data_IF_484479135102
#
_entry.id   IF_484479135102
#
_cell.length_a   1.000
_cell.length_b   1.000
_cell.length_c   1.000
_cell.angle_alpha   90.00
_cell.angle_beta   90.00
_cell.angle_gamma   90.00
#
_symmetry.space_group_name_H-M   'P 1'
#
loop_
_entity.id
_entity.type
_entity.pdbx_description
1 polymer ?
#
# COMPACT_ATOMS: atom_id res chain seq x y z
N UNK A 1 -14.20 22.85 -18.60
CA UNK A 1 -16.05 22.11 -18.50
C UNK A 1 -15.85 20.95 -19.33
N UNK A 2 -15.42 20.88 -20.65
CA UNK A 2 -15.16 20.12 -21.57
C UNK A 2 -13.99 18.65 -20.71
N UNK A 3 -12.87 19.00 -19.93
CA UNK A 3 -12.41 18.04 -19.98
C UNK A 3 -12.81 17.18 -18.45
N UNK A 4 -13.88 17.72 -17.75
CA UNK A 4 -14.87 17.40 -16.63
C UNK A 4 -15.87 16.64 -17.49
N UNK A 5 -16.69 16.92 -18.02
CA UNK A 5 -17.37 15.81 -18.72
C UNK A 5 -16.87 14.57 -19.41
N UNK A 6 -15.61 14.76 -20.41
CA UNK A 6 -14.92 13.41 -20.54
C UNK A 6 -14.39 12.00 -18.84
N UNK A 7 -13.87 12.79 -18.42
CA UNK A 7 -13.35 12.29 -16.91
C UNK A 7 -14.94 11.33 -16.38
N UNK A 8 -16.03 12.31 -16.25
CA UNK A 8 -17.15 11.72 -16.06
C UNK A 8 -17.34 11.12 -17.29
N UNK A 9 -17.50 10.94 -18.12
CA UNK A 9 -17.79 9.89 -19.18
C UNK A 9 -17.12 8.85 -19.28
N UNK A 10 -15.47 8.78 -18.84
CA UNK A 10 -15.11 7.66 -18.51
C UNK A 10 -14.73 6.98 -17.30
N UNK A 11 -15.45 7.77 -15.94
CA UNK A 11 -15.90 7.02 -14.95
C UNK A 11 -17.40 6.36 -15.15
N UNK A 12 -18.06 6.57 -16.14
CA UNK A 12 -19.87 6.61 -16.20
C UNK A 12 -19.40 5.30 -17.31
N UNK A 13 -18.63 5.07 -17.99
CA UNK A 13 -18.94 3.67 -18.85
C UNK A 13 -19.02 2.18 -18.28
N UNK A 14 -18.42 2.04 -17.10
CA UNK A 14 -18.93 0.58 -16.32
C UNK A 14 -19.97 0.80 -15.77
N UNK A 15 -20.88 1.86 -15.23
CA UNK A 15 -21.56 2.58 -14.30
C UNK A 15 -22.45 3.04 -14.37
N UNK A 16 -23.51 3.40 -15.29
CA UNK A 16 -24.89 4.90 -15.72
C UNK A 16 -24.97 5.37 -14.18
N UNK A 17 -25.24 4.43 -13.03
CA UNK A 17 -25.96 4.25 -11.95
C UNK A 17 -25.53 4.81 -10.97
N UNK A 18 -24.49 4.46 -10.45
CA UNK A 18 -23.64 4.22 -9.16
C UNK A 18 -22.83 5.43 -8.45
N UNK A 19 -23.52 6.18 -7.51
CA UNK A 19 -22.62 7.29 -6.56
C UNK A 19 -21.16 6.74 -6.25
N UNK A 20 -20.76 6.23 -6.74
CA UNK A 20 -19.42 5.86 -6.61
C UNK A 20 -18.43 5.39 -7.08
N UNK A 21 -17.09 5.46 -6.59
CA UNK A 21 -15.84 6.43 -7.23
C UNK A 21 -15.68 4.54 -8.06
N UNK A 22 -14.80 5.21 -9.25
CA UNK A 22 -14.19 4.60 -9.85
C UNK A 22 -13.92 3.02 -9.82
N UNK A 23 -13.82 1.89 -9.83
CA UNK A 23 -13.50 0.92 -9.63
C UNK A 23 -14.11 0.13 -8.19
N UNK A 24 -15.32 0.74 -8.11
CA UNK A 24 -15.94 0.22 -6.68
C UNK A 24 -17.41 0.00 -6.86
N UNK A 25 -17.86 -0.93 -6.46
CA UNK A 25 -19.46 -1.44 -6.78
C UNK A 25 -20.39 -0.51 -5.59
N UNK A 26 -19.77 0.25 -4.34
CA UNK A 26 -20.78 0.84 -4.17
C UNK A 26 -21.10 0.14 -2.92
N UNK A 27 -20.62 -0.88 -2.80
CA UNK A 27 -21.06 -2.06 -1.47
C UNK A 27 -19.90 -2.53 -0.90
N UNK A 28 -19.08 -1.96 -1.22
CA UNK A 28 -17.78 -2.38 -0.62
C UNK A 28 -17.86 -1.66 1.02
N UNK A 29 -17.23 -1.77 1.97
CA UNK A 29 -17.22 -1.19 3.61
C UNK A 29 -16.39 0.66 3.18
N UNK A 30 -15.76 0.64 2.39
CA UNK A 30 -14.80 2.04 1.91
C UNK A 30 -16.14 2.55 1.58
N UNK A 31 -16.64 2.26 0.13
CA UNK A 31 -17.57 3.30 -0.75
C UNK A 31 -19.31 3.46 0.18
N UNK A 32 -19.54 2.47 1.18
CA UNK A 32 -21.00 2.86 1.96
C UNK A 32 -20.19 3.74 3.02
N UNK A 33 -19.17 3.84 3.12
CA UNK A 33 -19.06 5.22 4.15
C UNK A 33 -18.37 6.52 3.57
N UNK A 34 -18.28 5.83 2.37
CA UNK A 34 -18.20 7.77 1.34
C UNK A 34 -19.53 7.81 1.46
N UNK A 35 -20.54 6.89 0.92
CA UNK A 35 -21.93 7.63 0.24
C UNK A 35 -22.60 7.88 1.85
N UNK A 36 -22.57 7.39 2.83
CA UNK A 36 -23.11 7.55 4.25
C UNK A 36 -22.72 9.25 4.60
N UNK A 37 -21.71 9.79 4.23
CA UNK A 37 -21.24 10.88 4.42
C UNK A 37 -20.81 12.18 3.74
N UNK A 38 -21.37 11.74 2.56
CA UNK A 38 -21.76 12.48 0.71
C UNK A 38 -19.81 12.72 0.63
N UNK A 39 -19.43 11.58 0.78
CA UNK A 39 -17.56 11.77 0.15
C UNK A 39 -17.17 13.30 1.29
N UNK A 40 -17.67 13.58 2.37
CA UNK A 40 -16.53 14.24 2.95
C UNK A 40 -15.94 13.66 3.57
N UNK A 41 -14.24 13.99 3.95
CA UNK A 41 -13.23 13.27 4.17
C UNK A 41 -13.10 13.71 5.74
N UNK A 42 -13.72 14.87 6.75
CA UNK A 42 -13.40 15.31 7.72
C UNK A 42 -14.60 14.21 8.41
N UNK A 43 -15.61 14.50 8.13
CA UNK A 43 -16.64 13.12 9.12
C UNK A 43 -16.66 11.93 8.55
N UNK A 44 -15.97 11.25 7.58
CA UNK A 44 -15.56 9.72 7.25
C UNK A 44 -14.44 9.62 8.37
N UNK A 45 -13.39 10.40 8.62
CA UNK A 45 -12.38 10.41 9.64
C UNK A 45 -12.91 10.12 11.11
N UNK A 46 -13.57 11.18 11.51
CA UNK A 46 -14.23 11.46 12.61
C UNK A 46 -15.05 10.20 13.39
N UNK A 47 -15.95 9.77 12.00
CA UNK A 47 -17.06 8.62 12.41
C UNK A 47 -15.85 7.30 12.79
N UNK A 48 -15.17 7.21 12.00
CA UNK A 48 -14.39 6.36 12.31
C UNK A 48 -13.35 6.28 13.78
N UNK A 49 -13.04 7.03 13.46
CA UNK A 49 -12.06 7.59 15.25
C UNK A 49 -13.06 7.33 15.85
N UNK A 50 -14.49 7.82 16.48
CA UNK A 50 -15.53 7.12 17.27
C UNK A 50 -15.75 5.98 17.39
N UNK A 51 -15.82 5.19 16.10
CA UNK A 51 -15.69 3.86 16.15
C UNK A 51 -14.55 2.84 16.67
N UNK A 52 -13.78 3.41 16.49
CA UNK A 52 -12.36 2.92 17.54
C UNK A 52 -12.29 3.17 18.86
N UNK A 53 -12.29 4.34 18.84
CA UNK A 53 -12.52 4.75 20.74
C UNK A 53 -13.70 3.98 21.29
N UNK A 54 -14.82 3.68 20.66
CA UNK A 54 -15.83 3.18 21.44
C UNK A 54 -15.58 1.85 21.15
N UNK A 55 -14.58 1.33 20.49
CA UNK A 55 -14.76 -0.59 20.44
C UNK A 55 -12.72 -0.56 21.36
N UNK A 56 -12.68 0.54 21.73
CA UNK A 56 -11.32 0.42 22.81
C UNK A 56 -9.98 0.13 22.09
N UNK A 57 -10.25 0.46 20.87
CA UNK A 57 -8.60 0.39 20.16
C UNK A 57 -7.76 1.66 20.27
N UNK A 58 -6.58 1.61 20.31
CA UNK A 58 -5.91 2.63 20.59
C UNK A 58 -6.05 3.54 19.28
N UNK A 59 -6.05 4.62 19.49
CA UNK A 59 -5.64 6.11 17.69
C UNK A 59 -4.60 6.71 17.86
N UNK A 60 -4.09 6.58 18.82
CA UNK A 60 -2.60 7.60 18.76
C UNK A 60 -1.57 7.30 17.48
N UNK A 61 -1.48 5.91 16.75
CA UNK A 61 -1.37 5.69 15.13
C UNK A 61 -2.57 5.55 14.44
N UNK A 62 -2.38 6.44 13.45
CA UNK A 62 -3.44 5.94 12.21
C UNK A 62 -2.34 6.00 11.02
N UNK A 63 -3.36 4.85 10.50
CA UNK A 63 -2.79 4.89 8.68
C UNK A 63 -4.16 5.45 8.45
N UNK A 64 -3.60 6.12 7.37
CA UNK A 64 -5.08 6.79 6.02
C UNK A 64 -4.84 6.58 4.89
N UNK A 65 -5.52 5.62 4.05
CA UNK A 65 -5.70 5.05 2.74
C UNK A 65 -6.58 6.10 1.96
N UNK A 66 -6.27 6.30 1.17
CA UNK A 66 -7.37 7.43 0.68
C UNK A 66 -7.85 6.38 -0.95
N UNK A 67 -8.88 6.22 -1.12
CA UNK A 67 -9.29 5.24 -1.94
C UNK A 67 -10.61 5.70 -2.36
N UNK A 68 -10.24 5.13 -3.75
CA UNK A 68 -11.37 5.94 -5.08
C UNK A 68 -11.02 5.57 -6.23
N UNK A 69 -10.27 4.68 -6.50
CA UNK A 69 -9.65 4.15 -7.54
C UNK A 69 -8.43 4.84 -8.80
N UNK A 70 -8.97 6.51 -8.69
CA UNK A 70 -7.91 7.18 -9.24
C UNK A 70 -7.97 8.78 -8.48
N UNK A 71 -7.45 8.71 -7.77
CA UNK A 71 -7.39 9.81 -6.96
C UNK A 71 -6.43 11.33 -7.41
N UNK A 72 -5.37 10.68 -8.13
CA UNK A 72 -4.48 12.39 -8.78
C UNK A 72 -5.23 12.09 -9.35
N UNK A 73 -6.19 12.01 -10.55
CA UNK A 73 -7.02 12.63 -11.79
C UNK A 73 -8.27 13.89 -11.50
N UNK A 74 -8.06 13.96 -10.10
CA UNK A 74 -8.86 15.21 -9.47
C UNK A 74 -8.39 16.18 -9.50
N UNK A 75 -9.05 17.50 -9.46
CA UNK A 75 -8.28 18.70 -9.36
C UNK A 75 -7.82 19.07 -7.92
N UNK A 76 -6.30 19.45 -8.23
CA UNK A 76 -4.96 19.54 -7.49
C UNK A 76 -5.89 19.89 -6.18
N UNK A 77 -6.52 21.21 -6.18
CA UNK A 77 -7.35 22.24 -5.10
C UNK A 77 -8.09 21.04 -4.22
N UNK A 78 -9.03 20.26 -4.81
CA UNK A 78 -9.95 19.31 -4.72
C UNK A 78 -9.50 17.90 -3.63
N UNK A 79 -8.10 17.32 -4.31
CA UNK A 79 -7.16 16.46 -3.52
C UNK A 79 -7.01 17.23 -2.02
N UNK A 80 -6.40 18.88 -1.73
CA UNK A 80 -5.77 19.65 -0.94
C UNK A 80 -7.15 19.28 0.23
N UNK A 81 -7.85 19.75 -0.30
CA UNK A 81 -8.98 20.33 0.94
C UNK A 81 -9.76 19.14 1.25
N UNK A 82 -9.51 17.92 0.51
CA UNK A 82 -9.94 16.52 0.96
C UNK A 82 -9.35 15.82 1.89
N UNK A 83 -7.72 16.13 1.64
CA UNK A 83 -6.89 15.77 2.93
C UNK A 83 -7.04 17.02 3.85
N UNK A 84 -7.27 18.38 3.60
CA UNK A 84 -7.36 18.95 5.03
C UNK A 84 -8.28 18.59 5.78
N UNK A 85 -9.42 17.95 4.91
CA UNK A 85 -10.21 17.50 5.76
C UNK A 85 -9.99 16.46 6.26
N UNK A 86 -9.79 15.27 6.11
CA UNK A 86 -9.17 14.54 6.97
C UNK A 86 -7.69 14.69 8.23
N UNK A 87 -7.21 15.60 8.05
CA UNK A 87 -6.20 15.98 8.90
C UNK A 87 -6.23 17.10 10.09
N UNK A 88 -7.37 17.76 9.26
CA UNK A 88 -8.37 18.67 10.52
C UNK A 88 -8.92 17.46 11.87
N UNK A 89 -9.49 16.78 11.51
CA UNK A 89 -10.37 15.81 12.58
C UNK A 89 -8.95 15.45 13.16
N UNK A 90 -7.86 14.87 12.48
CA UNK A 90 -6.81 14.16 13.54
C UNK A 90 -5.67 15.13 14.32
N UNK A 91 -5.70 16.49 14.21
CA UNK A 91 -5.44 17.72 14.54
C UNK A 91 -6.15 18.30 15.40
N UNK A 92 -7.61 18.13 15.48
CA UNK A 92 -8.54 19.27 16.24
C UNK A 92 -8.72 20.07 15.94
N UNK A 93 -8.05 20.43 14.75
CA UNK A 93 -8.05 22.12 14.41
C UNK A 93 -8.25 22.12 13.11
N UNK A 94 -8.91 23.26 12.27
CA UNK A 94 -8.72 23.74 10.64
C UNK A 94 -7.34 24.47 11.01
N UNK A 95 -6.44 23.45 9.67
CA UNK A 95 -5.33 24.85 9.23
C UNK A 95 -5.43 24.25 7.65
N UNK A 96 -4.41 25.27 6.78
CA UNK A 96 -4.14 24.92 5.82
C UNK A 96 -3.63 23.13 5.79
N UNK A 97 -3.47 22.77 4.08
CA UNK A 97 -3.01 21.59 4.56
C UNK A 97 -1.57 21.39 4.64
N UNK A 98 -0.29 22.13 4.32
CA UNK A 98 0.67 22.18 4.69
C UNK A 98 0.99 22.57 6.48
N UNK A 99 0.50 23.22 7.02
CA UNK A 99 0.19 23.58 8.28
C UNK A 99 -0.55 22.52 9.09
N UNK A 100 -1.29 22.30 8.65
CA UNK A 100 -1.77 20.60 8.98
C UNK A 100 -0.77 19.06 8.96
N UNK A 101 -0.40 18.93 7.88
CA UNK A 101 0.68 17.92 7.85
C UNK A 101 1.99 18.08 9.04
N UNK A 102 2.18 19.27 9.12
CA UNK A 102 3.65 19.56 10.15
C UNK A 102 2.74 19.55 11.49
N UNK A 103 1.92 19.78 11.90
CA UNK A 103 1.25 20.04 12.95
C UNK A 103 0.84 18.75 13.84
N UNK A 104 0.24 17.71 12.54
CA UNK A 104 0.13 16.52 13.05
C UNK A 104 1.22 15.57 13.76
N UNK A 105 2.53 15.98 13.65
CA UNK A 105 4.01 15.61 14.65
C UNK A 105 3.06 15.94 15.76
N UNK A 106 2.36 16.94 16.49
CA UNK A 106 2.31 17.29 17.67
C UNK A 106 0.98 16.50 18.10
N UNK A 107 -0.13 16.09 17.15
CA UNK A 107 -1.53 15.85 17.56
C UNK A 107 -1.62 14.56 18.05
N UNK A 108 -2.85 14.30 18.90
CA UNK A 108 -3.09 13.37 19.49
C UNK A 108 -3.30 12.04 18.76
N UNK A 109 -4.06 12.53 17.38
CA UNK A 109 -4.10 10.90 16.78
C UNK A 109 -3.02 11.50 15.16
N UNK A 110 -1.74 10.47 15.43
CA UNK A 110 -0.53 10.74 14.50
C UNK A 110 -1.11 9.95 12.96
N UNK A 111 -0.82 10.94 12.56
CA UNK A 111 -0.83 10.10 10.46
C UNK A 111 0.37 9.46 10.49
N UNK A 112 0.76 8.59 10.60
CA UNK A 112 2.15 7.51 10.77
C UNK A 112 2.17 6.79 8.99
N UNK A 113 1.36 7.01 8.56
CA UNK A 113 1.21 6.47 6.96
C UNK A 113 -0.20 6.97 6.28
N UNK A 114 0.30 7.51 5.15
CA UNK A 114 -0.74 8.38 3.96
C UNK A 114 -0.54 7.41 2.91
N UNK A 115 -1.41 6.60 2.29
CA UNK A 115 -1.52 5.79 0.94
C UNK A 115 -2.46 6.47 -0.01
N UNK A 116 -2.33 6.58 -1.34
CA UNK A 116 -3.01 7.31 -2.33
C UNK A 116 -3.30 5.90 -3.15
N UNK A 117 -4.70 5.80 -3.62
CA UNK A 117 -4.78 5.13 -5.13
C UNK A 117 -4.61 5.54 -5.76
N UNK A 118 -4.41 5.05 -7.18
CA UNK A 118 -4.07 5.75 -8.71
C UNK A 118 -3.90 4.60 -9.77
N UNK A 119 -3.70 5.17 -10.62
CA UNK A 119 -3.39 4.16 -11.89
C UNK A 119 -1.74 4.47 -12.51
N UNK A 120 -1.15 3.44 -12.94
CA UNK A 120 0.19 4.00 -13.71
C UNK A 120 0.12 4.74 -14.60
N UNK A 121 -0.68 5.05 -15.22
CA UNK A 121 -1.22 6.71 -16.23
C UNK A 121 -1.11 7.51 -15.56
N UNK A 122 -1.34 7.68 -14.43
CA UNK A 122 -1.68 9.08 -13.63
C UNK A 122 -0.29 8.74 -13.11
N UNK A 123 0.73 8.32 -13.00
CA UNK A 123 2.17 8.38 -12.00
C UNK A 123 2.56 9.45 -13.10
N UNK A 124 2.48 10.52 -13.19
CA UNK A 124 3.56 11.52 -13.66
C UNK A 124 4.67 11.94 -12.66
N UNK A 125 5.66 13.04 -13.28
CA UNK A 125 6.46 13.46 -12.39
C UNK A 125 5.78 14.71 -11.78
N UNK A 126 4.91 15.27 -11.75
CA UNK A 126 4.15 16.29 -11.29
C UNK A 126 2.94 15.48 -10.46
N UNK A 127 2.51 14.71 -10.21
CA UNK A 127 1.38 14.10 -9.89
C UNK A 127 1.96 13.21 -8.29
N UNK A 128 3.21 13.05 -8.95
CA UNK A 128 4.00 12.38 -7.56
C UNK A 128 4.37 12.97 -6.62
N UNK A 129 5.17 14.31 -7.06
CA UNK A 129 5.70 15.57 -6.86
C UNK A 129 4.47 15.91 -5.67
N UNK A 130 2.99 16.52 -6.18
CA UNK A 130 2.44 16.40 -5.00
C UNK A 130 1.61 15.32 -4.48
N UNK A 131 1.60 14.23 -4.40
CA UNK A 131 1.64 12.71 -3.56
C UNK A 131 2.25 13.43 -2.34
N UNK A 132 3.85 13.88 -2.56
CA UNK A 132 5.19 13.71 -1.71
C UNK A 132 4.86 15.01 -1.03
N UNK A 133 4.22 16.08 -1.39
CA UNK A 133 3.92 17.43 -1.30
C UNK A 133 2.30 17.54 0.15
N UNK A 134 1.76 16.28 -0.57
CA UNK A 134 0.61 15.86 0.33
C UNK A 134 1.02 15.04 1.34
N UNK A 135 2.11 14.54 1.90
CA UNK A 135 2.40 13.92 2.85
C UNK A 135 2.41 12.18 2.70
N UNK A 136 2.24 11.48 1.33
CA UNK A 136 2.09 10.13 1.31
C UNK A 136 3.31 9.60 0.99
N UNK A 137 3.50 8.30 1.90
CA UNK A 137 4.33 7.42 2.05
C UNK A 137 4.20 6.17 1.30
N UNK A 138 3.01 6.18 0.66
CA UNK A 138 2.98 4.87 -0.01
C UNK A 138 1.96 5.27 -1.53
N UNK A 139 2.16 4.26 -2.72
CA UNK A 139 0.87 4.91 -3.60
C UNK A 139 0.72 3.09 -3.86
N UNK A 140 -0.76 3.23 -4.73
CA UNK A 140 -1.29 1.87 -4.99
C UNK A 140 -1.70 2.14 -6.07
N UNK A 141 -0.86 1.37 -6.97
CA UNK A 141 -1.31 1.43 -8.36
C UNK A 141 -1.98 -0.11 -8.90
N UNK A 142 -2.88 0.59 -9.56
CA UNK A 142 -3.42 -0.59 -10.37
C UNK A 142 -3.16 -1.44 -11.53
N UNK A 143 -2.37 -2.25 -11.50
CA UNK A 143 -1.36 -2.59 -12.25
C UNK A 143 -2.48 -4.10 -13.11
N UNK A 144 -3.00 -4.39 -12.10
CA UNK A 144 -3.91 -5.84 -12.71
C UNK A 144 -3.08 -7.25 -13.47
N UNK A 145 -2.40 -6.93 -14.11
CA UNK A 145 -2.00 -8.05 -15.11
C UNK A 145 -0.58 -7.38 -15.76
N UNK A 146 0.24 -7.97 -15.92
CA UNK A 146 1.72 -8.06 -17.07
C UNK A 146 1.71 -8.44 -18.27
N UNK A 147 0.17 -8.09 -18.63
CA UNK A 147 0.37 -8.44 -20.50
C UNK A 147 -0.99 -7.33 -21.42
N UNK A 148 -0.14 -6.87 -21.68
CA UNK A 148 -0.97 -5.68 -22.88
C UNK A 148 -2.01 -5.86 -23.66
N UNK A 149 -2.18 -7.34 -23.89
CA UNK A 149 -3.09 -7.54 -24.70
C UNK A 149 -4.60 -8.34 -24.13
N UNK A 150 -4.63 -8.23 -22.67
CA UNK A 150 -5.24 -8.37 -21.88
C UNK A 150 -5.65 -7.38 -21.60
N UNK A 151 -5.09 -6.15 -21.31
CA UNK A 151 -5.18 -4.96 -21.31
C UNK A 151 -5.97 -4.30 -22.32
N UNK A 152 -5.67 -4.63 -23.32
CA UNK A 152 -6.70 -4.06 -24.65
C UNK A 152 -8.22 -4.98 -24.54
N UNK A 153 -8.04 -5.80 -24.56
CA UNK A 153 -9.06 -6.36 -24.66
C UNK A 153 -10.03 -6.10 -23.25
N UNK A 154 -9.79 -5.62 -22.09
CA UNK A 154 -10.19 -4.71 -21.18
C UNK A 154 -10.39 -3.36 -21.69
N UNK A 155 -10.42 -2.98 -22.60
CA UNK A 155 -10.34 -1.31 -22.89
C UNK A 155 -9.98 -0.33 -21.53
N UNK A 156 -8.70 -0.94 -20.94
CA UNK A 156 -8.06 -0.25 -19.93
C UNK A 156 -7.42 0.79 -20.64
N UNK A 157 -6.84 1.47 -21.87
CA UNK A 157 -5.68 2.27 -21.98
C UNK A 157 -4.44 2.32 -21.48
N UNK A 158 -3.71 1.17 -20.91
CA UNK A 158 -3.23 1.13 -20.19
C UNK A 158 -1.86 -0.32 -19.91
N UNK A 159 -0.26 0.12 -20.51
CA UNK A 159 0.77 -0.56 -20.97
C UNK A 159 1.39 -1.19 -20.14
N UNK A 160 2.03 -2.29 -19.94
CA UNK A 160 3.17 -2.68 -19.28
C UNK A 160 4.15 -1.53 -19.22
N UNK A 161 4.38 -0.84 -19.90
CA UNK A 161 5.62 0.25 -19.93
C UNK A 161 5.47 1.28 -19.14
N UNK A 162 3.59 1.52 -18.94
CA UNK A 162 3.28 2.35 -17.94
C UNK A 162 3.43 2.30 -16.80
N UNK A 163 3.35 1.03 -15.92
CA UNK A 163 3.80 0.13 -14.70
C UNK A 163 4.88 0.28 -14.58
N UNK A 164 6.03 0.23 -15.85
CA UNK A 164 7.42 0.69 -15.17
C UNK A 164 7.66 1.30 -15.26
N UNK A 165 7.46 2.65 -15.88
CA UNK A 165 7.51 4.43 -15.52
C UNK A 165 7.32 4.54 -14.57
N UNK A 166 5.82 3.91 -13.95
CA UNK A 166 5.21 4.38 -12.83
C UNK A 166 5.97 4.15 -11.50
N UNK A 167 6.39 2.75 -11.46
CA UNK A 167 7.13 1.99 -10.54
C UNK A 167 8.47 2.99 -10.21
N UNK A 168 9.79 3.53 -11.27
CA UNK A 168 10.43 4.10 -11.56
C UNK A 168 10.26 5.36 -10.62
N UNK A 169 9.31 6.04 -10.92
CA UNK A 169 8.93 7.29 -10.74
C UNK A 169 8.83 7.31 -8.95
N UNK A 170 7.71 6.36 -8.67
CA UNK A 170 7.75 6.08 -7.18
C UNK A 170 8.47 5.71 -6.41
N UNK A 171 8.98 5.08 -6.77
CA UNK A 171 10.36 4.22 -5.90
C UNK A 171 11.89 5.55 -5.60
N UNK A 172 11.84 6.88 -7.08
CA UNK A 172 12.89 7.63 -6.95
C UNK A 172 12.17 8.70 -5.83
N UNK A 173 10.88 8.87 -5.61
CA UNK A 173 10.21 9.76 -4.95
C UNK A 173 10.30 9.23 -3.45
N UNK A 174 11.12 7.43 -3.34
CA UNK A 174 10.98 7.19 -1.78
C UNK A 174 9.76 7.06 -1.25
N UNK A 175 8.93 6.77 -2.07
CA UNK A 175 6.97 6.22 -1.68
C UNK A 175 7.54 4.62 -1.95
N UNK A 176 6.89 3.88 -0.64
CA UNK A 176 6.33 2.65 -0.96
C UNK A 176 5.53 2.50 -2.36
N UNK A 177 5.45 0.86 -3.27
CA UNK A 177 4.52 0.92 -4.21
C UNK A 177 4.10 -0.41 -3.72
N UNK A 178 2.31 -0.42 -3.72
CA UNK A 178 2.03 -1.39 -3.47
C UNK A 178 0.84 -2.07 -5.24
N UNK A 179 1.34 -2.57 -5.55
CA UNK A 179 0.17 -3.44 -6.83
C UNK A 179 -0.80 -3.87 -6.80
N UNK A 180 -1.80 -3.54 -7.23
CA UNK A 180 -2.84 -3.95 -7.01
C UNK A 180 -3.42 -5.34 -8.56
N UNK A 181 -3.48 -6.55 -8.14
CA UNK A 181 -3.42 -7.64 -9.36
C UNK A 181 -4.80 -8.40 -9.14
N UNK A 182 -5.26 -8.55 -10.33
CA UNK A 182 -6.46 -8.89 -10.51
C UNK A 182 -5.90 -10.75 -11.13
N UNK A 183 -5.89 -11.85 -10.90
CA UNK A 183 -5.30 -12.90 -11.26
C UNK A 183 -6.95 -13.26 -11.76
N UNK A 184 -7.16 -14.31 -13.17
CA UNK A 184 -8.05 -15.11 -13.72
C UNK A 184 -8.43 -13.55 -14.48
N UNK A 185 -7.89 -13.13 -15.30
CA UNK A 185 -8.82 -11.82 -16.29
C UNK A 185 -9.34 -12.36 -17.22
N UNK A 186 -10.03 -12.22 -18.24
CA UNK A 186 -10.42 -12.73 -19.29
C UNK A 186 -9.35 -12.52 -20.81
N UNK A 187 -9.15 -13.36 -20.61
CA UNK A 187 -8.01 -13.87 -21.60
C UNK A 187 -6.61 -14.73 -20.63
N UNK A 188 -6.55 -14.93 -19.78
CA UNK A 188 -5.58 -15.29 -18.65
C UNK A 188 -6.27 -16.60 -18.10
N UNK A 189 -5.01 -17.32 -17.82
CA UNK A 189 -5.13 -18.84 -17.26
C UNK A 189 -4.11 -18.89 -15.97
N UNK A 190 -3.75 -19.69 -15.21
CA UNK A 190 -3.13 -20.17 -14.01
C UNK A 190 -2.04 -19.92 -14.45
N UNK A 191 -1.32 -20.43 -15.71
CA UNK A 191 0.00 -20.67 -15.66
C UNK A 191 0.26 -19.14 -16.67
N UNK A 192 -0.09 -18.13 -16.97
CA UNK A 192 0.00 -16.98 -17.66
C UNK A 192 0.15 -16.06 -16.34
N UNK A 193 -0.99 -16.18 -15.31
CA UNK A 193 -1.25 -15.51 -13.75
C UNK A 193 0.34 -15.97 -13.03
N UNK A 194 0.64 -17.03 -13.44
CA UNK A 194 2.05 -17.32 -12.32
C UNK A 194 3.25 -16.90 -13.34
N UNK A 195 3.27 -16.89 -14.01
CA UNK A 195 4.16 -16.47 -15.25
C UNK A 195 4.27 -14.49 -14.99
N UNK A 196 3.72 -14.06 -14.77
CA UNK A 196 3.54 -12.74 -14.48
C UNK A 196 3.89 -12.16 -12.99
N UNK A 197 3.43 -13.66 -12.17
CA UNK A 197 3.97 -13.24 -10.59
C UNK A 197 5.62 -13.28 -10.82
N UNK A 198 6.16 -14.39 -11.43
CA UNK A 198 7.54 -14.25 -11.53
C UNK A 198 7.83 -13.16 -11.49
N UNK A 199 8.00 -12.72 -13.24
CA UNK A 199 8.18 -11.49 -13.26
C UNK A 199 8.42 -10.15 -12.79
N UNK A 200 7.01 -10.16 -11.61
CA UNK A 200 7.38 -9.22 -10.64
C UNK A 200 8.66 -9.01 -9.81
N UNK A 201 9.02 -10.53 -9.48
CA UNK A 201 10.66 -10.47 -8.67
C UNK A 201 11.86 -10.80 -9.63
N UNK A 202 11.56 -10.76 -10.82
CA UNK A 202 12.52 -11.57 -11.36
C UNK A 202 13.14 -10.24 -12.45
N UNK A 203 12.21 -9.86 -12.35
CA UNK A 203 12.25 -8.28 -13.83
C UNK A 203 12.80 -7.03 -12.78
N UNK A 204 14.07 -6.22 -12.88
CA UNK A 204 14.24 -5.17 -11.80
C UNK A 204 13.60 -4.29 -12.16
N UNK A 205 12.67 -3.98 -13.44
CA UNK A 205 11.47 -2.48 -13.60
C UNK A 205 10.80 -2.94 -12.37
N UNK A 206 10.26 -4.03 -12.19
CA UNK A 206 8.55 -3.96 -11.44
C UNK A 206 9.17 -4.22 -9.54
N UNK A 207 9.45 -5.48 -9.11
CA UNK A 207 10.13 -5.32 -7.47
C UNK A 207 9.15 -4.26 -6.76
N UNK A 208 7.80 -4.57 -6.51
CA UNK A 208 6.82 -4.15 -5.70
C UNK A 208 7.24 -4.08 -4.18
N UNK A 209 6.61 -3.13 -3.29
CA UNK A 209 7.06 -3.43 -2.12
C UNK A 209 5.80 -4.04 -1.22
N UNK A 210 4.71 -3.94 -1.85
CA UNK A 210 3.51 -4.93 -1.25
C UNK A 210 2.73 -5.10 -2.50
N UNK A 211 2.22 -6.28 -2.46
CA UNK A 211 0.58 -6.58 -3.34
C UNK A 211 -0.12 -6.83 -2.46
N UNK A 212 -1.45 -5.77 -3.48
CA UNK A 212 -3.03 -7.00 -2.81
C UNK A 212 -3.69 -7.64 -4.38
N UNK A 213 -4.00 -8.81 -3.99
CA UNK A 213 -4.20 -10.36 -4.53
C UNK A 213 -5.65 -9.73 -4.91
N UNK A 214 -6.99 -9.55 -6.07
CA UNK A 214 -8.24 -9.83 -6.05
C UNK A 214 -8.62 -10.57 -7.17
N UNK A 215 -8.61 -11.85 -7.17
CA UNK A 215 -8.95 -12.70 -8.03
C UNK A 215 -10.04 -12.03 -8.50
N UNK A 216 -10.18 -12.46 -10.14
CA UNK A 216 -11.26 -11.95 -10.82
C UNK A 216 -12.82 -12.43 -10.86
N UNK A 217 -13.54 -11.52 -10.52
CA UNK A 217 -15.53 -11.93 -10.16
C UNK A 217 -15.93 -11.12 -11.25
N UNK A 218 -16.90 -12.09 -11.56
CA UNK A 218 -18.35 -11.61 -11.72
C UNK A 218 -19.35 -11.22 -10.87
N UNK A 219 -19.29 -10.00 -11.06
CA UNK A 219 -20.13 -9.11 -10.03
C UNK A 219 -21.40 -8.17 -10.68
N UNK A 220 -22.54 -8.47 -9.94
CA UNK A 220 -23.78 -7.73 -10.28
C UNK A 220 -23.61 -5.99 -10.89
N UNK A 221 -24.34 -5.43 -12.43
CA UNK A 221 -24.06 -4.84 -12.37
C UNK A 221 -22.57 -4.26 -13.16
N UNK A 222 -21.32 -5.42 -13.25
CA UNK A 222 -20.31 -4.92 -13.54
C UNK A 222 -20.17 -4.86 -15.29
N UNK A 223 -19.95 -4.46 -16.42
CA UNK A 223 -19.52 -4.18 -17.76
C UNK A 223 -19.54 -6.11 -18.47
N UNK A 224 -18.38 -6.86 -17.45
CA UNK A 224 -18.00 -8.17 -17.73
C UNK A 224 -19.28 -8.62 -17.21
N UNK A 225 -20.08 -8.42 -16.31
CA UNK A 225 -21.44 -9.31 -16.08
C UNK A 225 -22.46 -9.61 -16.92
N UNK A 226 -22.35 -8.33 -17.54
CA UNK A 226 -23.38 -8.01 -19.02
C UNK A 226 -23.32 -8.68 -20.43
N UNK A 227 -21.96 -8.57 -20.61
CA UNK A 227 -21.27 -9.19 -21.33
C UNK A 227 -19.98 -10.36 -21.28
N UNK A 228 -20.38 -11.70 -20.44
CA UNK A 228 -19.22 -11.72 -20.35
C UNK A 228 -18.25 -12.94 -21.26
N UNK A 229 -19.08 -12.84 -22.27
CA UNK A 229 -18.71 -13.69 -23.25
C UNK A 229 -18.54 -15.47 -23.04
N UNK A 230 -17.45 -15.90 -23.10
CA UNK A 230 -17.02 -17.28 -22.70
C UNK A 230 -16.08 -17.15 -21.48
N UNK A 231 -15.91 -16.10 -21.12
CA UNK A 231 -15.43 -15.61 -19.58
C UNK A 231 -15.96 -16.75 -18.25
N UNK A 232 -15.18 -17.19 -18.00
CA UNK A 232 -15.25 -18.15 -16.58
C UNK A 232 -14.35 -17.53 -15.62
N UNK A 233 -14.41 -17.37 -14.46
CA UNK A 233 -13.52 -16.91 -13.54
C UNK A 233 -13.15 -18.07 -12.37
N UNK A 234 -12.07 -17.78 -11.83
CA UNK A 234 -11.64 -19.14 -11.12
C UNK A 234 -12.58 -19.42 -10.00
N UNK A 235 -12.85 -20.51 -9.59
CA UNK A 235 -13.10 -21.13 -8.27
C UNK A 235 -12.37 -20.62 -7.31
N UNK A 236 -12.22 -21.30 -6.11
CA UNK A 236 -11.99 -20.85 -4.99
C UNK A 236 -10.81 -22.31 -4.78
N UNK A 237 -10.83 -23.06 -5.17
CA UNK A 237 -9.75 -24.23 -5.61
C UNK A 237 -8.56 -23.65 -6.28
N UNK A 238 -8.65 -23.57 -7.53
CA UNK A 238 -8.17 -23.07 -8.63
C UNK A 238 -7.06 -21.58 -8.16
N UNK A 239 -8.00 -20.37 -7.48
CA UNK A 239 -7.33 -19.24 -7.06
C UNK A 239 -6.80 -19.71 -5.86
N UNK A 240 -6.82 -20.71 -4.99
CA UNK A 240 -6.24 -20.76 -3.73
C UNK A 240 -4.79 -21.88 -4.10
N UNK A 241 -5.05 -22.35 -5.32
CA UNK A 241 -3.97 -23.02 -5.62
C UNK A 241 -2.82 -21.76 -6.30
N UNK A 242 -3.37 -21.43 -7.39
CA UNK A 242 -2.17 -20.48 -7.80
C UNK A 242 -1.72 -19.23 -6.95
N UNK A 243 -2.84 -18.52 -5.98
CA UNK A 243 -2.30 -17.54 -4.71
C UNK A 243 -1.36 -18.60 -4.05
N UNK A 244 -1.49 -19.94 -3.64
CA UNK A 244 -0.04 -21.01 -2.62
C UNK A 244 1.03 -20.46 -3.60
N UNK A 245 0.61 -20.78 -5.00
CA UNK A 245 2.42 -20.69 -5.91
C UNK A 245 3.00 -19.07 -6.12
N UNK A 246 2.00 -18.45 -6.02
CA UNK A 246 2.43 -16.93 -5.50
C UNK A 246 2.99 -16.93 -4.35
N UNK A 247 2.03 -17.28 -3.18
CA UNK A 247 3.47 -17.23 -1.78
C UNK A 247 4.05 -18.26 -1.47
N UNK A 248 5.02 -18.92 -2.46
CA UNK A 248 5.78 -19.88 -2.32
C UNK A 248 6.91 -19.48 -3.05
N UNK A 249 6.68 -18.56 -3.99
CA UNK A 249 7.89 -17.77 -4.88
C UNK A 249 8.57 -16.09 -3.98
N UNK A 250 7.28 -15.92 -3.60
CA UNK A 250 7.46 -14.32 -3.04
C UNK A 250 8.74 -13.80 -1.89
N UNK A 251 9.23 -13.20 -2.42
CA UNK A 251 10.60 -12.05 -1.80
C UNK A 251 10.26 -12.13 -0.25
N UNK A 252 11.01 -12.35 0.86
CA UNK A 252 10.82 -12.21 1.85
C UNK A 252 10.41 -10.65 2.32
N UNK A 253 11.14 -9.56 1.38
CA UNK A 253 11.21 -8.00 1.69
C UNK A 253 9.60 -7.32 1.08
N UNK A 254 8.67 -8.33 0.30
CA UNK A 254 7.33 -8.08 0.03
C UNK A 254 6.12 -8.39 0.78
N UNK A 255 5.54 -7.53 0.43
CA UNK A 255 3.99 -7.85 2.03
C UNK A 255 2.89 -8.46 0.74
N UNK A 256 2.46 -8.94 1.49
CA UNK A 256 0.69 -9.32 0.91
C UNK A 256 0.05 -9.35 1.49
N UNK A 257 -0.40 -7.49 1.29
CA UNK A 257 -0.93 -7.20 2.51
C UNK A 257 -2.45 -7.77 2.68
N UNK A 258 -3.32 -8.06 1.53
CA UNK A 258 -4.41 -8.61 1.38
C UNK A 258 -4.46 -9.26 -0.37
N UNK A 259 -5.28 -10.01 0.15
CA UNK A 259 -6.02 -11.30 -0.04
C UNK A 259 -7.82 -11.73 -1.07
N UNK A 260 -8.08 -11.07 -1.62
CA UNK A 260 -9.63 -11.35 -2.17
C UNK A 260 -9.89 -9.33 -1.72
N UNK A 261 -11.03 -9.29 -2.57
CA UNK A 261 -11.42 -7.66 -2.26
C UNK A 261 -13.10 -7.99 -1.50
N UNK A 262 -13.70 -7.25 -0.75
CA UNK A 262 -14.62 -7.00 0.58
C UNK A 262 -15.58 -6.61 -0.51
N UNK A 263 -16.07 -7.65 -1.59
CA UNK A 263 -17.33 -7.52 -2.05
C UNK A 263 -18.07 -8.33 -1.21
N UNK A 264 -19.66 -7.93 -1.02
CA UNK A 264 -20.26 -9.10 -0.27
C UNK A 264 -21.36 -10.18 -1.16
N UNK A 265 -21.15 -11.50 -0.80
CA UNK A 265 -21.47 -13.06 -1.69
C UNK A 265 -22.76 -12.44 -2.46
N UNK A 266 -23.93 -11.97 -1.40
CA UNK A 266 -25.07 -11.63 -2.97
C UNK A 266 -24.95 -10.54 -4.22
N UNK A 267 -23.89 -10.18 -4.18
CA UNK A 267 -23.02 -9.37 -5.38
C UNK A 267 -22.48 -10.07 -6.31
N UNK A 268 -21.90 -11.31 -5.97
CA UNK A 268 -21.09 -12.58 -6.77
C UNK A 268 -21.90 -12.97 -7.71
N UNK A 269 -21.64 -12.98 -8.58
CA UNK A 269 -22.18 -14.00 -10.02
C UNK A 269 -21.68 -15.19 -9.85
N UNK A 270 -20.50 -15.07 -10.06
CA UNK A 270 -19.62 -16.20 -10.07
C UNK A 270 -18.34 -15.75 -9.84
N UNK A 271 -17.69 -17.07 -9.41
CA UNK A 271 -15.98 -17.02 -9.01
C UNK A 271 -15.93 -17.34 -7.63
N UNK A 272 -14.78 -16.44 -6.68
CA UNK A 272 -14.43 -17.16 -5.24
C UNK A 272 -15.31 -16.21 -4.56
N UNK A 273 -16.58 -17.26 -3.89
CA UNK A 273 -17.80 -17.15 -3.32
C UNK A 273 -17.49 -16.96 -1.68
N UNK A 274 -16.20 -17.28 -1.10
CA UNK A 274 -15.57 -17.45 0.00
C UNK A 274 -14.89 -16.30 0.23
N UNK A 275 -14.89 -15.86 1.45
CA UNK A 275 -14.28 -14.90 2.52
C UNK A 275 -12.60 -14.91 2.92
N UNK A 276 -12.59 -16.15 2.85
CA UNK A 276 -11.46 -16.65 3.75
C UNK A 276 -10.01 -17.45 2.48
N UNK A 277 -10.41 -16.97 1.60
CA UNK A 277 -9.31 -17.15 0.50
C UNK A 277 -7.92 -17.55 0.98
N UNK A 278 -7.57 -16.55 1.75
CA UNK A 278 -6.13 -16.49 2.58
C UNK A 278 -5.61 -17.85 2.66
N UNK A 279 -6.88 -18.52 3.56
CA UNK A 279 -6.85 -19.72 4.58
C UNK A 279 -6.66 -20.92 3.50
N UNK A 280 -7.79 -21.01 2.61
CA UNK A 280 -6.87 -21.72 1.45
C UNK A 280 -6.31 -22.13 1.16
N UNK A 281 -5.40 -21.06 0.54
CA UNK A 281 -4.02 -20.81 -0.07
C UNK A 281 -3.09 -21.04 0.92
N UNK A 282 -3.50 -20.91 2.41
CA UNK A 282 -2.59 -21.51 3.54
C UNK A 282 -2.58 -23.16 3.78
N UNK A 283 -3.81 -23.44 3.52
CA UNK A 283 -3.83 -24.74 4.15
C UNK A 283 -3.08 -25.72 2.48
N UNK A 284 -3.55 -25.23 1.48
CA UNK A 284 -2.74 -25.72 0.02
C UNK A 284 -0.90 -25.38 -0.04
N UNK A 285 -0.68 -24.33 0.68
CA UNK A 285 0.93 -24.59 1.03
C UNK A 285 0.94 -25.54 1.98
N UNK A 286 0.49 -25.60 3.24
CA UNK A 286 0.74 -26.60 4.02
C UNK A 286 0.75 -27.85 3.79
N UNK A 287 -0.05 -28.35 2.66
CA UNK A 287 -0.55 -29.65 2.03
C UNK A 287 1.15 -29.94 1.37
N UNK A 288 1.19 -28.87 0.52
CA UNK A 288 2.86 -29.16 -0.21
C UNK A 288 3.59 -29.54 0.84
N UNK A 289 3.55 -28.89 1.99
CA UNK A 289 5.30 -28.78 2.92
C UNK A 289 5.85 -27.74 2.85
N UNK A 290 5.29 -26.34 2.28
CA UNK A 290 5.99 -25.36 1.41
C UNK A 290 5.52 -24.38 2.58
N UNK A 291 6.03 -22.72 2.58
CA UNK A 291 6.04 -22.16 3.72
C UNK A 291 5.69 -20.66 3.17
N UNK A 292 5.19 -19.42 3.27
CA UNK A 292 5.40 -18.12 2.67
C UNK A 292 6.32 -17.52 3.67
N UNK A 293 7.40 -16.63 3.08
CA UNK A 293 7.96 -15.58 3.87
C UNK A 293 7.96 -14.52 3.58
N UNK A 294 6.40 -13.73 2.90
CA UNK A 294 6.02 -12.60 2.73
C UNK A 294 6.48 -12.37 4.50
N UNK A 295 6.36 -10.62 4.46
CA UNK A 295 6.44 -10.28 5.52
C UNK A 295 5.21 -9.99 6.77
N UNK A 296 4.04 -10.29 5.91
CA UNK A 296 2.82 -9.98 7.00
C UNK A 296 2.80 -12.18 7.38
N UNK A 297 3.45 -13.11 6.49
CA UNK A 297 3.34 -13.84 7.21
C UNK A 297 4.22 -14.25 8.76
N UNK A 298 5.41 -13.35 8.63
CA UNK A 298 6.49 -13.43 9.39
C UNK A 298 6.17 -12.37 10.62
N UNK A 299 4.88 -11.33 10.19
CA UNK A 299 5.35 -10.63 11.97
C UNK A 299 4.81 -11.07 12.85
N UNK A 300 4.92 -10.41 14.24
CA UNK A 300 5.20 -10.78 15.79
C UNK A 300 3.44 -11.23 15.86
N UNK A 301 2.45 -10.52 15.51
CA UNK A 301 0.90 -10.46 15.69
C UNK A 301 0.90 -10.02 17.37
N UNK A 302 0.89 -11.58 18.09
CA UNK A 302 0.82 -11.71 19.03
C UNK A 302 1.54 -12.29 19.98
N UNK A 303 2.81 -13.20 19.18
CA UNK A 303 3.64 -14.33 19.78
C UNK A 303 4.73 -13.23 21.14
N UNK A 304 4.98 -13.45 21.88
CA UNK A 304 6.16 -13.39 22.63
C UNK A 304 7.60 -13.57 22.46
N UNK A 305 8.41 -13.04 22.01
CA UNK A 305 9.77 -13.41 21.59
C UNK A 305 10.92 -12.77 22.50
N UNK A 306 11.57 -13.20 22.68
CA UNK A 306 13.06 -12.95 23.04
C UNK A 306 13.64 -11.91 22.36
N UNK A 307 13.80 -11.05 22.49
CA UNK A 307 14.49 -9.95 21.74
C UNK A 307 15.65 -9.85 21.71
N UNK A 308 16.58 -10.73 23.05
CA UNK A 308 17.61 -10.90 22.57
C UNK A 308 18.78 -11.56 21.66
N UNK A 309 17.39 -12.92 20.98
CA UNK A 309 17.59 -13.43 20.15
C UNK A 309 17.58 -12.76 18.67
N UNK A 310 17.39 -11.48 18.58
CA UNK A 310 17.15 -10.18 17.47
C UNK A 310 18.02 -10.35 16.61
N UNK A 311 18.42 -11.14 14.94
CA UNK A 311 19.63 -11.31 14.75
C UNK A 311 19.45 -10.38 13.40
N UNK A 312 20.55 -9.41 12.71
CA UNK A 312 20.18 -8.98 11.56
C UNK A 312 20.48 -9.24 10.22
N UNK A 313 19.29 -8.86 9.33
CA UNK A 313 19.57 -9.87 8.18
C UNK A 313 19.42 -8.60 7.14
N UNK A 314 20.43 -8.91 6.01
CA UNK A 314 20.10 -8.09 4.79
C UNK A 314 19.60 -8.98 3.80
N UNK A 315 18.94 -8.30 2.79
CA UNK A 315 18.68 -8.83 1.44
C UNK A 315 18.53 -7.23 0.60
N UNK A 316 19.51 -7.40 -0.72
CA UNK A 316 20.33 -6.74 -1.24
C UNK A 316 18.90 -7.14 -2.68
N UNK A 317 18.97 -6.03 -3.58
CA UNK A 317 18.38 -6.28 -4.70
C UNK A 317 18.00 -5.20 -5.44
N UNK A 318 18.19 -5.36 -7.08
CA UNK A 318 18.10 -4.14 -8.50
C UNK A 318 16.25 -3.77 -8.11
N UNK A 319 16.40 -2.81 -8.51
CA UNK A 319 15.11 -2.21 -8.74
C UNK A 319 14.89 -0.35 -9.41
N UNK A 320 14.15 -0.79 -10.54
CA UNK A 320 14.26 0.47 -11.41
C UNK A 320 15.07 1.21 -11.27
N UNK A 321 16.54 0.82 -11.69
CA UNK A 321 17.59 1.54 -11.68
C UNK A 321 18.40 1.80 -10.33
N UNK A 322 18.05 1.07 -9.38
CA UNK A 322 18.75 1.60 -7.98
C UNK A 322 19.03 0.17 -6.75
N UNK A 323 19.59 0.50 -6.00
CA UNK A 323 20.13 -0.50 -4.97
C UNK A 323 18.91 -0.07 -3.96
N UNK A 324 18.51 -1.50 -3.68
CA UNK A 324 17.67 -1.44 -3.06
C UNK A 324 18.02 -2.44 -1.54
N UNK A 325 17.85 -2.26 -0.37
CA UNK A 325 18.32 -2.75 0.86
C UNK A 325 17.48 -3.22 1.85
N UNK A 326 16.44 -4.15 2.16
CA UNK A 326 16.06 -4.75 3.33
C UNK A 326 16.34 -5.18 4.08
N UNK A 327 16.85 -4.35 5.26
CA UNK A 327 17.64 -4.28 6.47
C UNK A 327 16.32 -4.90 7.32
N UNK A 328 16.43 -6.40 8.08
CA UNK A 328 15.56 -6.58 9.00
C UNK A 328 16.28 -7.21 10.52
N UNK A 329 15.35 -6.92 11.62
CA UNK A 329 15.85 -7.61 12.75
C UNK A 329 14.70 -9.24 12.76
N UNK A 330 15.83 -10.16 12.90
CA UNK A 330 14.53 -11.64 12.87
C UNK A 330 14.85 -11.79 13.80
N UNK A 331 13.74 -12.94 14.93
CA UNK A 331 14.35 -14.33 15.45
C UNK A 331 13.65 -15.56 15.00
N UNK A 332 14.42 -16.34 14.38
CA UNK A 332 13.70 -17.39 14.13
C UNK A 332 13.53 -17.08 12.70
N UNK A 333 12.18 -17.30 12.79
CA UNK A 333 11.18 -17.19 11.64
C UNK A 333 10.79 -15.82 11.58
N UNK A 334 10.62 -14.93 12.49
CA UNK A 334 9.84 -14.06 13.15
C UNK A 334 10.49 -12.72 12.62
N UNK A 335 9.84 -11.67 12.13
CA UNK A 335 10.16 -10.44 11.40
C UNK A 335 10.00 -9.06 13.01
N UNK A 336 10.92 -9.05 13.57
CA UNK A 336 10.72 -7.89 14.84
C UNK A 336 10.80 -6.64 14.02
N UNK A 337 11.44 -6.21 13.32
CA UNK A 337 11.63 -4.80 12.47
C UNK A 337 12.23 -5.10 11.26
N UNK A 338 11.97 -3.66 10.35
CA UNK A 338 13.01 -3.25 9.00
C UNK A 338 12.61 -2.47 8.68
N UNK A 339 13.97 -2.06 7.96
CA UNK A 339 14.26 -0.84 7.27
C UNK A 339 14.34 -0.79 5.92
N UNK A 340 13.88 0.14 4.89
CA UNK A 340 14.11 0.12 3.39
C UNK A 340 14.65 0.93 2.73
N UNK A 341 16.06 1.10 2.70
CA UNK A 341 16.59 1.95 2.35
C UNK A 341 17.12 1.64 0.49
N UNK A 342 17.11 2.74 0.00
CA UNK A 342 17.50 2.92 -1.82
C UNK A 342 18.39 4.03 -1.83
N UNK A 343 19.47 2.70 -2.69
CA UNK A 343 20.12 3.99 -3.05
C UNK A 343 20.04 4.22 -5.07
N UNK A 344 20.28 5.57 -5.26
CA UNK A 344 20.37 5.47 -6.13
C UNK A 344 20.94 7.05 -6.72
N UNK A 345 20.71 8.44 -6.69
CA UNK A 345 20.94 9.59 -7.05
C UNK A 345 21.14 10.29 -5.16
N UNK A 346 19.93 9.36 -4.60
CA UNK A 346 19.79 9.94 -3.59
C UNK A 346 20.01 8.80 -2.65
N UNK A 347 20.37 9.05 -1.15
CA UNK A 347 20.16 7.82 -0.29
C UNK A 347 18.37 8.08 0.46
N UNK A 348 17.42 6.98 0.26
CA UNK A 348 16.61 7.18 0.87
C UNK A 348 15.97 6.19 1.70
N UNK A 349 15.50 6.28 2.86
CA UNK A 349 14.79 5.50 3.99
C UNK A 349 13.48 5.69 3.19
N UNK A 350 13.09 4.71 2.75
CA UNK A 350 11.71 4.51 1.85
C UNK A 350 10.78 3.68 3.23
N UNK A 351 10.89 3.28 3.88
CA UNK A 351 10.05 2.71 5.14
C UNK A 351 11.14 2.12 6.54
N UNK A 352 10.53 2.56 7.79
CA UNK A 352 10.85 1.92 8.85
C UNK A 352 10.00 1.57 9.67
N UNK A 353 9.21 0.42 9.82
CA UNK A 353 8.60 -0.31 10.71
C UNK A 353 9.21 -1.33 12.28
N UNK A 354 8.74 -1.12 13.30
CA UNK A 354 9.05 -2.20 13.97
C UNK A 354 7.60 -2.98 14.25
N UNK A 355 7.53 -4.32 14.73
CA UNK A 355 6.64 -4.87 14.14
C UNK A 355 5.78 -5.41 16.12
N UNK A 356 5.10 -5.81 16.28
CA UNK A 356 4.11 -6.60 17.41
C UNK A 356 3.17 -5.59 17.96
N UNK A 357 2.87 -5.25 19.16
CA UNK A 357 1.49 -4.79 19.64
C UNK A 357 1.77 -3.38 19.52
N UNK A 358 1.33 -2.28 19.29
CA UNK A 358 1.53 -1.01 19.20
C UNK A 358 1.32 -0.59 20.50
N UNK A 359 2.48 -0.22 21.35
CA UNK A 359 2.81 0.44 22.35
C UNK A 359 2.16 1.71 22.23
N UNK A 360 1.13 2.51 23.12
CA UNK A 360 1.17 3.98 23.30
C UNK A 360 2.46 4.95 23.63
N UNK A 361 2.25 5.81 22.71
CA UNK A 361 3.27 6.84 22.84
C UNK A 361 3.82 7.33 24.14
N UNK A 362 5.21 7.07 24.57
CA UNK A 362 5.47 7.76 25.60
C UNK A 362 5.58 6.55 27.18
N UNK A 363 4.98 5.82 26.76
CA UNK A 363 4.88 4.82 27.53
C UNK A 363 5.97 2.99 27.62
N UNK A 364 6.78 2.71 28.72
CA UNK A 364 7.93 1.87 28.43
C UNK A 364 6.67 0.53 28.34
N UNK A 365 6.63 -0.20 27.43
CA UNK A 365 6.21 -1.58 27.43
C UNK A 365 6.82 -2.76 27.44
N UNK A 366 6.78 -3.68 27.58
CA UNK A 366 7.80 -4.85 27.88
C UNK A 366 7.82 -5.30 25.99
N UNK A 367 6.99 -5.03 25.18
CA UNK A 367 7.25 -5.51 24.16
C UNK A 367 8.90 -4.74 23.34
N UNK A 368 8.36 -5.91 22.02
CA UNK A 368 9.80 -5.58 20.71
C UNK A 368 9.59 -3.82 20.30
N UNK A 369 8.98 -3.20 20.40
CA UNK A 369 8.73 -1.88 20.03
C UNK A 369 9.59 -0.46 20.94
N UNK A 370 10.33 -0.87 22.04
CA UNK A 370 10.85 -0.21 22.44
C UNK A 370 12.02 -0.81 23.29
N UNK A 371 12.63 -1.36 22.67
CA UNK A 371 14.16 -2.11 22.45
C UNK A 371 15.05 -1.05 21.53
N UNK A 372 14.89 -0.12 21.32
CA UNK A 372 15.45 0.58 20.45
C UNK A 372 16.47 0.10 18.83
N UNK A 373 15.23 -0.75 18.27
CA UNK A 373 15.71 -1.53 17.13
C UNK A 373 15.24 -0.64 15.56
N UNK A 374 14.32 0.52 15.92
CA UNK A 374 14.26 1.06 14.88
C UNK A 374 15.63 1.92 14.94
N UNK A 375 16.14 2.72 15.88
CA UNK A 375 17.42 3.92 16.05
C UNK A 375 18.38 2.59 15.41
N UNK A 376 18.49 1.33 15.63
CA UNK A 376 19.46 0.64 15.27
C UNK A 376 19.68 0.53 13.61
N UNK A 377 18.77 -0.19 13.17
CA UNK A 377 18.03 0.36 11.78
C UNK A 377 18.39 1.38 11.34
N UNK A 378 18.02 2.68 11.32
CA UNK A 378 18.18 4.02 11.28
C UNK A 378 20.05 4.09 11.12
N UNK A 379 20.62 4.05 12.43
CA UNK A 379 22.52 3.55 12.31
C UNK A 379 22.93 3.14 11.07
N UNK A 380 22.41 1.75 10.61
CA UNK A 380 22.88 0.97 9.81
C UNK A 380 22.55 1.55 8.32
N UNK A 381 21.14 1.81 8.27
CA UNK A 381 21.49 2.43 6.83
C UNK A 381 21.99 3.72 6.76
N UNK A 382 22.21 4.68 7.42
CA UNK A 382 23.15 5.72 7.77
C UNK A 382 24.81 5.22 7.08
N UNK A 383 24.92 4.13 7.80
CA UNK A 383 26.53 3.70 7.28
C UNK A 383 26.55 3.16 6.32
N UNK A 384 25.67 2.23 5.85
CA UNK A 384 25.38 1.84 4.19
C UNK A 384 25.15 3.23 3.37
N UNK A 385 25.10 4.24 3.79
CA UNK A 385 24.51 6.03 2.43
C UNK A 385 26.49 6.62 3.31
N UNK A 386 27.21 6.07 3.31
CA UNK A 386 28.30 6.94 3.86
C UNK A 386 28.82 7.40 2.80
N UNK A 387 28.57 6.93 1.69
CA UNK A 387 29.53 7.18 0.18
C UNK A 387 28.17 8.78 -0.31
N UNK A 388 27.24 8.96 0.52
CA UNK A 388 26.04 10.12 -0.02
C UNK A 388 26.29 11.46 0.94
N UNK A 389 26.53 12.49 0.64
CA UNK A 389 26.50 13.71 2.08
C UNK A 389 25.17 13.68 2.34
N UNK A 390 24.36 13.32 2.18
CA UNK A 390 22.91 13.40 3.19
C UNK A 390 22.10 12.02 3.10
N UNK A 391 21.20 11.93 4.21
CA UNK A 391 20.50 10.27 3.68
C UNK A 391 19.03 11.58 4.00
N UNK A 392 17.94 10.86 3.17
CA UNK A 392 16.76 11.34 3.56
C UNK A 392 15.58 10.67 4.25
N UNK A 393 14.59 10.29 4.82
CA UNK A 393 13.42 9.68 4.87
C UNK A 393 12.19 10.40 4.43
N UNK A 394 11.63 9.10 3.99
CA UNK A 394 9.78 9.47 3.27
C UNK A 394 9.50 9.13 4.77
N UNK A 395 8.93 10.13 5.40
CA UNK A 395 7.83 9.88 6.73
C UNK A 395 6.47 9.88 6.35
N UNK A 396 5.55 9.73 7.22
CA UNK A 396 4.65 10.19 7.25
C UNK A 396 4.21 11.67 8.20
N UNK A 397 3.37 12.21 8.26
CA UNK A 397 3.24 13.31 8.94
C UNK A 397 3.41 13.18 10.21
N UNK A 398 2.56 12.87 11.11
CA UNK A 398 2.72 12.19 12.75
C UNK A 398 3.92 11.63 13.11
N UNK A 399 4.90 11.17 12.08
CA UNK A 399 6.49 10.80 12.90
C UNK A 399 7.51 11.43 12.84
N UNK A 400 7.43 13.01 12.26
CA UNK A 400 8.23 14.03 12.35
C UNK A 400 9.06 14.13 13.13
N UNK A 401 8.32 14.14 14.96
CA UNK A 401 9.40 14.44 15.87
C UNK A 401 9.98 13.36 16.14
N UNK A 402 9.85 12.15 15.68
CA UNK A 402 10.63 10.89 15.97
C UNK A 402 12.04 10.74 15.11
N UNK A 403 11.91 11.54 14.14
CA UNK A 403 12.99 11.52 13.50
C UNK A 403 14.24 12.63 13.12
N UNK A 404 13.35 13.53 14.06
CA UNK A 404 14.28 15.08 14.94
C UNK A 404 15.02 14.52 16.04
N UNK A 405 14.48 13.86 16.80
CA UNK A 405 15.35 13.28 18.01
C UNK A 405 16.53 12.28 17.35
N UNK A 406 16.31 11.99 15.92
CA UNK A 406 17.78 10.91 15.56
C UNK A 406 18.39 11.97 14.91
N UNK A 407 18.47 13.69 14.87
CA UNK A 407 18.77 14.39 13.95
C UNK A 407 18.81 14.84 12.38
N UNK A 408 17.54 14.10 12.31
CA UNK A 408 17.10 14.67 10.65
C UNK A 408 16.25 15.68 11.14
N UNK A 409 16.28 16.71 10.00
CA UNK A 409 15.84 18.07 10.05
C UNK A 409 14.70 17.75 8.22
N UNK A 410 13.76 18.38 8.71
CA UNK A 410 12.45 18.72 7.57
C UNK A 410 13.11 19.54 6.31
N UNK A 411 13.20 19.32 5.18
CA UNK A 411 13.50 19.50 4.17
C UNK A 411 13.02 19.23 3.01
N UNK A 412 12.07 20.14 2.03
CA UNK A 412 11.00 20.01 1.18
C UNK A 412 10.17 19.37 1.97
N UNK A 413 9.60 17.88 1.95
CA UNK A 413 8.98 16.64 2.44
C UNK A 413 9.50 15.50 2.72
N UNK A 414 11.02 15.89 3.08
CA UNK A 414 11.82 14.87 3.71
C UNK A 414 12.46 14.90 5.00
N UNK A 415 12.70 14.15 5.93
CA UNK A 415 13.50 14.63 6.94
C UNK A 415 14.71 14.00 6.90
N UNK A 416 15.84 15.00 6.52
CA UNK A 416 17.15 14.79 5.64
C UNK A 416 17.96 15.15 7.17
N UNK A 417 19.65 14.06 6.91
CA UNK A 417 20.22 14.43 7.83
C UNK A 417 21.66 14.38 6.81
N UNK A 418 22.53 15.56 7.24
CA UNK A 418 23.76 15.14 6.79
C UNK A 418 24.50 13.84 7.53
N UNK A 419 25.29 13.58 6.46
CA UNK A 419 26.51 12.32 6.48
C UNK A 419 27.74 13.21 6.68
N UNK A 420 28.73 12.41 7.42
CA UNK A 420 30.36 12.60 8.00
C UNK A 420 30.74 12.16 6.35
#
# INVERSE_FOLDING_TARGET
HLSIRRQRQMCIRDRPKNDSPQSYTGHEPAARRGKRHNYNSKSQVESRLEQYIRNGHPTDKIEIIVMGGTFTSRAPDYQDEFLKGAFSTLNGKELPLEEALQENGDAKHKCVALTIETRPTECTPWSVFQMRKQGATRVEIGVQCLDDEVHGKLNRKQLVEDVVKATKLLKEAGLKVVYHLMPGLPGMNPEKDLRDFKRLFEEEEFQPDMLKLYPTLLVKGSALARDPGDFVPYDTETAASLIADLKEIVPPYVRIQRIQRDIPKPQIIAGVMNSNLRQYARRELKARGKKCNCINCRELWRAQIDPSTAELKEIKYRSSGGDEYFLSFESGTKLLGYLRLRLDENATVRELKVTGQAANIGKTGTGVQHMGLGSKLMKIAEEKAAAYSKIRVTHGPGTRLYYEKLGYELQDYYMVKDLP
#
